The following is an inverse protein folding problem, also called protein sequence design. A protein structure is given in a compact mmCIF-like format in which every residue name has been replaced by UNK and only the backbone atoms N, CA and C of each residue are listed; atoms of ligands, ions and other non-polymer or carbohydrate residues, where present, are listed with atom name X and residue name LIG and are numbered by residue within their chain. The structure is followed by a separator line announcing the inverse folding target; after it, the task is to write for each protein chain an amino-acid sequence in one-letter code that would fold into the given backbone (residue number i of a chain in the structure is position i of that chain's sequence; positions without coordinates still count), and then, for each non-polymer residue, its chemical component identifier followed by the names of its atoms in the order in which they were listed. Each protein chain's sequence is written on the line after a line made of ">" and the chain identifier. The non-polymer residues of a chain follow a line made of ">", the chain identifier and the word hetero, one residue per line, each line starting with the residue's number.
data_IF_753499187783
#
_entry.id   IF_753499187783
#
_cell.length_a   1.000
_cell.length_b   1.000
_cell.length_c   1.000
_cell.angle_alpha   90.00
_cell.angle_beta   90.00
_cell.angle_gamma   90.00
#
_symmetry.space_group_name_H-M   'P 1'
#
loop_
_entity.id
_entity.type
_entity.pdbx_description
1 polymer ?
#
# COMPACT_ATOMS: atom_id res chain seq x y z
N UNK A 1 -12.57 9.17 -5.77
CA UNK A 1 -11.36 8.41 -5.69
C UNK A 1 -11.44 7.19 -6.85
N UNK A 2 -10.70 7.11 -7.77
CA UNK A 2 -11.21 5.73 -8.30
C UNK A 2 -10.82 4.87 -7.14
N UNK A 3 -11.41 3.32 -8.22
CA UNK A 3 -11.42 1.73 -7.64
C UNK A 3 -10.69 1.02 -8.56
N UNK A 4 -10.06 0.16 -8.18
CA UNK A 4 -9.67 -0.62 -9.12
C UNK A 4 -10.20 -1.80 -9.35
N UNK A 5 -10.63 -1.43 -10.38
CA UNK A 5 -11.73 -2.98 -11.53
C UNK A 5 -11.49 -4.00 -11.51
N UNK A 6 -10.25 -3.72 -12.05
CA UNK A 6 -9.34 -5.27 -12.20
C UNK A 6 -8.12 -5.49 -12.18
N UNK A 7 -7.67 -6.92 -11.52
CA UNK A 7 -6.91 -7.13 -11.39
C UNK A 7 -6.21 -7.68 -12.75
N UNK A 8 -4.65 -7.41 -13.13
CA UNK A 8 -4.05 -8.39 -13.89
C UNK A 8 -4.25 -9.79 -13.32
N UNK A 9 -4.52 -10.99 -14.56
CA UNK A 9 -4.14 -11.93 -14.76
C UNK A 9 -2.43 -12.26 -15.09
N UNK A 10 -1.46 -13.08 -14.09
CA UNK A 10 -0.43 -12.77 -14.93
C UNK A 10 0.21 -14.33 -14.56
N UNK A 11 1.00 -14.97 -15.90
CA UNK A 11 1.50 -16.89 -15.58
C UNK A 11 1.77 -16.73 -14.47
N UNK A 12 1.75 -17.83 -14.43
CA UNK A 12 2.25 -18.86 -12.65
C UNK A 12 3.73 -18.97 -12.64
N UNK A 13 4.67 -17.35 -12.14
CA UNK A 13 6.11 -17.77 -12.05
C UNK A 13 6.16 -18.28 -10.42
N UNK A 14 7.39 -19.20 -11.16
CA UNK A 14 8.06 -20.15 -9.62
C UNK A 14 8.29 -19.54 -8.56
N UNK A 15 8.60 -18.13 -8.59
CA UNK A 15 8.54 -17.35 -7.70
C UNK A 15 7.51 -17.23 -6.80
N UNK A 16 6.24 -17.57 -7.26
CA UNK A 16 5.24 -17.12 -6.60
C UNK A 16 4.73 -18.47 -6.17
N UNK A 17 5.31 -19.14 -6.32
CA UNK A 17 5.47 -20.78 -5.31
C UNK A 17 5.70 -20.60 -3.98
N UNK A 18 5.24 -19.42 -3.38
CA UNK A 18 5.46 -20.01 -1.78
C UNK A 18 5.72 -21.45 -0.90
N UNK A 19 6.74 -21.59 -1.15
CA UNK A 19 7.14 -23.19 -0.50
C UNK A 19 6.59 -23.32 1.17
N UNK A 20 6.01 -21.57 1.70
CA UNK A 20 4.98 -21.84 3.26
C UNK A 20 4.33 -21.80 3.08
N UNK A 21 3.33 -22.97 2.17
CA UNK A 21 1.96 -23.91 2.71
C UNK A 21 1.82 -24.55 3.65
N UNK A 22 3.17 -24.80 4.28
CA UNK A 22 3.07 -25.67 5.67
C UNK A 22 3.62 -25.59 6.87
N UNK A 23 3.56 -24.46 6.95
CA UNK A 23 4.41 -23.64 8.41
C UNK A 23 3.94 -22.25 8.67
N UNK A 24 3.52 -22.45 10.12
CA UNK A 24 2.68 -21.03 10.76
C UNK A 24 1.34 -20.03 10.12
N UNK A 25 0.34 -20.64 10.43
CA UNK A 25 -0.43 -19.61 10.23
C UNK A 25 -0.50 -18.53 11.35
N UNK A 26 -0.30 -17.29 11.26
CA UNK A 26 0.34 -16.24 11.63
C UNK A 26 -1.10 -16.14 12.11
N UNK A 27 -1.00 -15.14 13.18
CA UNK A 27 -2.16 -14.46 13.80
C UNK A 27 -2.75 -13.52 13.20
N UNK A 28 -2.50 -12.83 12.06
CA UNK A 28 -2.98 -12.21 11.33
C UNK A 28 -3.89 -13.29 10.36
N UNK A 29 -3.55 -14.53 9.83
CA UNK A 29 -3.74 -15.56 8.92
C UNK A 29 -5.34 -16.06 9.82
N UNK A 30 -5.77 -16.43 11.00
CA UNK A 30 -6.39 -16.76 11.43
C UNK A 30 -7.64 -15.37 11.76
N UNK A 31 -7.66 -13.86 11.64
CA UNK A 31 -7.92 -13.43 12.08
C UNK A 31 -8.92 -13.12 10.02
N UNK A 32 -8.11 -12.88 9.42
CA UNK A 32 -8.36 -13.26 8.06
C UNK A 32 -9.30 -14.67 7.38
N UNK A 33 -9.32 -15.21 7.98
CA UNK A 33 -10.15 -16.32 7.81
C UNK A 33 -11.45 -16.57 8.08
N UNK A 34 -11.64 -16.11 9.58
CA UNK A 34 -13.01 -15.40 9.87
C UNK A 34 -13.78 -14.55 9.30
N UNK A 35 -13.06 -13.63 8.86
CA UNK A 35 -13.60 -12.42 7.45
C UNK A 35 -13.87 -12.80 6.36
N UNK A 36 -13.36 -13.87 5.37
CA UNK A 36 -13.16 -14.13 4.60
C UNK A 36 -14.62 -15.32 4.66
N UNK A 37 -14.99 -16.17 5.51
CA UNK A 37 -15.91 -16.96 5.66
C UNK A 37 -17.15 -16.37 5.92
N UNK A 38 -17.32 -14.80 5.95
CA UNK A 38 -18.40 -14.21 6.84
C UNK A 38 -18.93 -12.91 4.95
N UNK A 39 -18.22 -13.06 4.15
CA UNK A 39 -17.61 -12.16 3.21
C UNK A 39 -17.81 -10.65 3.26
N UNK A 40 -16.75 -10.46 4.11
CA UNK A 40 -16.41 -9.06 4.56
C UNK A 40 -14.62 -8.96 4.18
N UNK A 41 -14.29 -7.76 3.76
CA UNK A 41 -13.27 -7.25 3.24
C UNK A 41 -12.22 -7.85 4.54
N UNK A 42 -10.87 -8.47 3.54
CA UNK A 42 -9.85 -9.00 4.16
C UNK A 42 -8.84 -7.59 4.52
N UNK A 43 -9.34 -6.52 4.09
CA UNK A 43 -8.55 -5.14 4.56
C UNK A 43 -9.13 -3.98 3.47
N UNK A 44 -8.40 -2.75 3.56
CA UNK A 44 -8.51 -2.01 2.41
C UNK A 44 -6.95 -1.34 2.78
N UNK A 45 -6.55 -1.64 1.73
CA UNK A 45 -5.05 -0.80 1.20
C UNK A 45 -5.15 0.68 0.67
N UNK A 46 -4.62 1.74 1.30
CA UNK A 46 -4.95 3.22 0.59
C UNK A 46 -3.35 3.44 0.48
N UNK A 47 -3.26 3.81 -0.78
CA UNK A 47 -2.66 4.57 -1.69
C UNK A 47 -1.93 6.24 -1.10
N UNK A 48 -1.48 6.52 -0.50
CA UNK A 48 -0.96 7.71 0.02
C UNK A 48 0.28 8.71 -0.50
N UNK A 49 -0.22 9.99 -0.67
CA UNK A 49 1.20 10.51 -1.08
C UNK A 49 1.62 11.31 0.20
N UNK A 50 2.93 11.79 0.17
CA UNK A 50 4.20 12.38 1.40
C UNK A 50 3.12 13.30 2.43
N UNK A 51 2.04 13.82 1.82
CA UNK A 51 1.27 14.68 2.81
C UNK A 51 0.01 14.50 3.26
N UNK A 52 0.05 13.08 3.44
CA UNK A 52 -1.20 11.65 3.73
C UNK A 52 -2.61 12.35 3.00
N UNK A 53 -2.54 12.39 2.08
CA UNK A 53 -3.37 12.62 1.22
C UNK A 53 -3.62 11.19 0.38
N UNK A 54 -4.67 10.55 0.00
CA UNK A 54 -5.11 9.66 0.15
C UNK A 54 -4.94 9.69 -1.92
N UNK A 55 -4.74 9.36 -2.98
CA UNK A 55 -4.89 8.99 -3.82
C UNK A 55 -6.07 7.69 -4.22
N UNK A 56 -6.09 6.69 -4.01
CA UNK A 56 -7.15 5.76 -4.04
C UNK A 56 -7.02 4.83 -2.43
N UNK A 57 -8.24 3.61 -2.96
CA UNK A 57 -7.77 3.05 -1.81
C UNK A 57 -8.81 1.51 -2.66
N UNK A 58 -7.61 0.36 -2.33
CA UNK A 58 -8.54 -1.17 -2.90
C UNK A 58 -8.78 -1.84 -1.49
N UNK A 59 -9.97 -2.61 -1.75
CA UNK A 59 -10.58 -3.97 -0.84
C UNK A 59 -9.65 -4.90 -1.07
N UNK A 60 -9.23 -5.40 0.12
CA UNK A 60 -8.17 -6.49 -0.51
C UNK A 60 -9.43 -7.74 -0.28
N UNK A 61 -9.25 -8.85 -0.79
CA UNK A 61 -10.42 -10.10 -0.80
C UNK A 61 -10.12 -11.11 0.52
N UNK A 62 -8.75 -11.20 1.06
CA UNK A 62 -8.85 -11.69 1.83
C UNK A 62 -7.60 -11.82 2.95
N UNK A 63 -6.18 -11.43 2.41
CA UNK A 63 -5.01 -11.00 3.01
C UNK A 63 -3.99 -9.67 2.21
N UNK A 64 -4.08 -9.10 2.83
CA UNK A 64 -2.74 -8.30 1.74
C UNK A 64 -1.27 -9.28 1.24
N UNK A 65 -1.36 -8.47 0.04
CA UNK A 65 -0.18 -9.24 -0.98
C UNK A 65 0.46 -8.38 -2.03
N UNK A 66 2.12 -8.52 -2.28
CA UNK A 66 2.36 -7.85 -3.64
C UNK A 66 1.61 -7.69 -4.34
N UNK A 67 0.19 -8.56 -5.12
CA UNK A 67 0.02 -8.59 -5.87
C UNK A 67 -1.38 -7.06 -5.66
N UNK A 68 -1.70 -6.73 -4.58
CA UNK A 68 -3.16 -6.30 -4.31
C UNK A 68 -1.78 -4.28 -4.25
N UNK A 69 -0.83 -4.04 -4.34
CA UNK A 69 -0.35 -2.93 -4.58
C UNK A 69 0.19 -2.95 -6.15
N UNK A 70 1.02 -3.86 -6.70
CA UNK A 70 1.31 -4.17 -8.01
C UNK A 70 -0.18 -3.92 -8.75
N UNK A 71 -1.14 -4.40 -8.27
CA UNK A 71 -2.48 -4.27 -9.23
C UNK A 71 -2.82 -2.93 -9.53
N UNK A 72 -2.76 -1.97 -7.55
CA UNK A 72 -2.57 -0.75 -7.64
C UNK A 72 -1.87 0.08 -8.70
N UNK A 73 -0.80 0.12 -8.11
CA UNK A 73 -0.18 0.78 -9.50
C UNK A 73 0.10 0.64 -11.03
N UNK A 74 -0.21 -0.41 -11.14
CA UNK A 74 -0.39 -0.41 -12.81
C UNK A 74 -1.77 0.03 -12.90
N UNK A 75 -2.86 -0.39 -12.12
CA UNK A 75 -4.26 0.36 -12.96
C UNK A 75 -4.56 1.89 -12.52
N UNK A 76 -3.98 2.35 -11.78
CA UNK A 76 -4.70 3.74 -11.50
C UNK A 76 -3.36 4.56 -11.63
N UNK A 77 -2.32 4.83 -12.34
CA UNK A 77 -1.26 5.21 -12.53
C UNK A 77 -0.86 4.89 -13.97
N UNK A 78 -0.87 6.25 -15.20
CA UNK A 78 -0.49 6.09 -16.40
C UNK A 78 1.25 5.65 -16.57
N UNK A 79 1.68 6.28 -16.25
CA UNK A 79 2.94 6.76 -15.90
C UNK A 79 3.53 6.34 -14.34
N UNK A 80 4.06 5.17 -13.60
CA UNK A 80 4.43 5.14 -12.53
C UNK A 80 5.01 5.94 -11.49
N UNK A 81 4.71 6.07 -10.61
CA UNK A 81 5.58 6.93 -9.50
C UNK A 81 6.95 6.86 -9.43
N UNK A 82 7.83 7.99 -9.49
CA UNK A 82 9.71 7.63 -9.33
C UNK A 82 9.70 7.14 -7.81
N UNK A 83 8.75 6.75 -6.93
CA UNK A 83 9.39 6.28 -5.34
C UNK A 83 7.76 6.13 -4.99
N UNK A 84 8.47 4.84 -4.76
CA UNK A 84 7.50 3.99 -3.74
C UNK A 84 7.70 3.16 -2.55
N UNK A 85 7.88 4.08 -1.57
CA UNK A 85 7.44 3.98 -0.43
C UNK A 85 6.54 2.65 0.37
N UNK A 86 6.92 1.44 0.79
CA UNK A 86 6.21 0.70 1.50
C UNK A 86 6.77 -0.68 2.23
N UNK A 87 6.44 -1.25 3.19
CA UNK A 87 6.89 -1.56 4.51
C UNK A 87 7.99 -2.93 3.85
N UNK A 88 6.91 -3.83 2.46
CA UNK A 88 7.89 -4.85 2.04
C UNK A 88 8.27 -4.45 0.78
N UNK A 89 8.92 -3.30 0.28
CA UNK A 89 9.25 -2.98 -0.83
C UNK A 89 10.29 -3.65 -1.33
N UNK A 90 11.43 -4.12 -0.27
CA UNK A 90 12.00 -5.22 -1.00
C UNK A 90 11.63 -6.74 -1.70
N UNK A 91 10.37 -7.31 -1.63
CA UNK A 91 10.10 -8.23 -2.47
C UNK A 91 9.05 -7.47 -3.38
N UNK A 92 8.21 -6.32 -3.17
CA UNK A 92 7.87 -5.86 -4.37
C UNK A 92 8.42 -5.10 -5.14
N UNK A 93 9.63 -4.53 -5.20
CA UNK A 93 10.55 -4.09 -6.22
C UNK A 93 10.69 -5.67 -7.33
N UNK A 94 11.00 -6.65 -7.15
CA UNK A 94 11.03 -7.61 -7.96
C UNK A 94 10.42 -8.29 -8.81
N UNK A 95 8.76 -8.43 -7.82
CA UNK A 95 7.87 -8.30 -8.26
C UNK A 95 7.51 -7.64 -9.13
N UNK A 96 7.40 -6.29 -9.54
CA UNK A 96 6.93 -5.69 -10.48
C UNK A 96 7.73 -5.63 -11.37
N UNK A 97 9.16 -5.63 -11.52
CA UNK A 97 10.00 -5.58 -12.24
C UNK A 97 9.99 -6.73 -13.18
N UNK A 98 9.74 -8.04 -12.62
CA UNK A 98 9.70 -8.91 -13.23
C UNK A 98 8.72 -8.93 -14.13
N UNK A 99 7.30 -8.60 -13.97
CA UNK A 99 6.23 -8.43 -14.22
C UNK A 99 5.56 -7.60 -15.01
N UNK A 100 6.43 -6.18 -15.59
CA UNK A 100 6.22 -5.16 -15.82
C UNK A 100 6.83 -4.29 -15.63
N UNK A 101 8.37 -4.72 -16.52
CA UNK A 101 10.26 -4.21 -16.76
C UNK A 101 10.08 -2.83 -17.34
N UNK A 102 9.11 -2.48 -18.23
CA UNK A 102 8.71 -1.27 -19.16
C UNK A 102 8.19 -0.61 -18.35
N UNK A 103 7.07 -0.70 -17.73
CA UNK A 103 6.33 0.72 -16.73
C UNK A 103 7.07 0.31 -15.35
N UNK A 104 8.04 -0.35 -15.34
CA UNK A 104 8.24 0.36 -13.68
C UNK A 104 9.83 0.16 -13.78
N UNK A 105 10.48 0.28 -15.11
CA UNK A 105 11.80 1.02 -14.97
C UNK A 105 12.44 1.99 -14.34
N UNK A 106 11.56 2.75 -14.21
CA UNK A 106 12.08 4.16 -13.71
C UNK A 106 11.59 4.44 -12.01
N UNK A 107 10.56 3.48 -11.49
CA UNK A 107 10.28 2.85 -10.08
C UNK A 107 11.45 2.80 -9.28
N UNK A 108 11.53 3.07 -8.24
CA UNK A 108 12.45 3.20 -7.00
C UNK A 108 11.39 2.40 -5.69
N UNK A 109 11.81 1.35 -5.26
CA UNK A 109 10.98 0.52 -4.46
C UNK A 109 11.85 0.96 -3.12
N UNK A 110 11.45 1.33 -2.40
CA UNK A 110 12.11 1.76 -0.88
C UNK A 110 11.47 1.46 0.36
N UNK A 111 11.98 1.04 1.52
CA UNK A 111 11.47 0.74 2.68
C UNK A 111 11.86 2.36 3.44
N UNK A 112 10.63 2.73 4.45
CA UNK A 112 11.38 3.69 5.44
C UNK A 112 11.82 3.18 6.33
N UNK A 113 12.51 4.57 7.18
CA UNK A 113 13.53 4.15 8.02
C UNK A 113 12.70 3.37 9.34
N UNK A 114 11.65 3.89 9.97
CA UNK A 114 10.63 3.44 10.59
C UNK A 114 10.51 1.60 10.46
N UNK A 115 10.05 1.24 9.50
CA UNK A 115 10.18 -0.57 8.79
C UNK A 115 11.64 -1.19 8.87
N UNK A 116 12.76 0.28 8.76
CA UNK A 116 13.93 -0.50 8.24
C UNK A 116 14.22 -2.12 9.33
N UNK A 117 14.84 -1.87 10.38
CA UNK A 117 14.70 -2.65 11.61
C UNK A 117 14.30 -3.78 11.33
N UNK A 118 13.20 -4.07 10.94
CA UNK A 118 12.89 -5.70 10.57
C UNK A 118 13.12 -6.41 9.43
N UNK A 119 14.13 -5.36 8.51
CA UNK A 119 14.82 -6.11 7.22
C UNK A 119 16.16 -6.17 7.23
N UNK A 120 16.70 -7.02 8.68
CA UNK A 120 18.22 -7.23 8.39
C UNK A 120 18.80 -7.86 7.62
N UNK A 121 18.20 -8.63 6.29
CA UNK A 121 18.89 -9.22 5.60
C UNK A 121 18.76 -8.63 4.33
N UNK A 122 18.02 -7.07 4.30
CA UNK A 122 18.04 -6.66 2.66
C UNK A 122 19.52 -5.81 2.77
N UNK A 123 19.79 -5.56 1.25
CA UNK A 123 20.78 -4.74 1.13
C UNK A 123 20.02 -3.19 0.98
N UNK A 124 21.81 -1.96 1.25
CA UNK A 124 21.72 -0.88 1.29
C UNK A 124 20.69 -0.34 0.40
N UNK A 125 20.19 -1.03 -0.75
CA UNK A 125 19.32 -0.21 -1.70
C UNK A 125 17.80 -0.33 -1.72
N UNK A 126 17.22 -0.83 -0.87
CA UNK A 126 16.14 -1.00 -0.26
C UNK A 126 15.57 -0.48 0.59
N UNK A 127 16.38 0.73 0.96
CA UNK A 127 16.16 1.67 2.59
C UNK A 127 16.07 2.99 1.75
N UNK A 128 15.34 4.07 2.30
CA UNK A 128 15.15 5.75 1.59
C UNK A 128 16.14 6.53 1.94
N UNK A 129 17.07 5.70 3.42
CA UNK A 129 18.06 6.88 4.06
C UNK A 129 19.18 6.14 3.01
N UNK A 130 19.58 5.84 2.08
CA UNK A 130 20.74 5.54 0.95
C UNK A 130 20.17 6.56 0.29
N UNK A 131 19.55 6.57 -0.47
CA UNK A 131 19.04 7.67 -1.12
C UNK A 131 19.03 9.03 -0.84
N UNK A 132 18.21 9.23 0.66
CA UNK A 132 18.47 10.42 1.09
C UNK A 132 19.70 11.39 1.72
N UNK A 133 21.01 10.21 1.52
CA UNK A 133 21.89 10.49 1.82
C UNK A 133 22.90 11.02 0.57
N UNK A 134 22.12 11.09 -0.26
CA UNK A 134 22.69 11.34 -1.53
C UNK A 134 21.96 12.37 -2.13
N UNK A 135 20.74 12.45 -2.14
CA UNK A 135 19.92 13.35 -2.61
C UNK A 135 18.88 13.84 -1.08
N UNK A 136 19.13 15.35 -0.44
CA UNK A 136 18.91 15.54 0.62
C UNK A 136 17.32 15.95 0.49
N UNK A 137 16.56 16.42 -0.45
CA UNK A 137 15.16 16.51 -1.00
C UNK A 137 14.33 15.30 -0.13
N UNK A 138 15.01 14.03 -0.53
CA UNK A 138 14.84 12.89 -0.06
C UNK A 138 14.41 13.00 1.42
N UNK A 139 15.63 13.25 1.96
CA UNK A 139 15.18 13.42 3.53
C UNK A 139 14.32 14.12 4.32
N UNK A 140 13.89 14.96 3.58
CA UNK A 140 12.74 15.74 3.62
C UNK A 140 11.27 15.45 3.46
N UNK A 141 11.29 14.10 2.89
CA UNK A 141 9.75 13.70 2.51
C UNK A 141 9.74 13.09 3.65
N UNK A 142 8.05 12.85 4.33
CA UNK A 142 7.18 12.51 5.08
C UNK A 142 7.17 10.64 4.63
N UNK A 143 7.96 9.96 5.36
CA UNK A 143 8.18 8.63 4.72
C UNK A 143 6.95 7.97 5.56
N UNK A 144 6.72 8.35 6.76
CA UNK A 144 5.46 8.22 7.90
C UNK A 144 3.98 8.24 7.05
N UNK A 145 4.36 9.29 6.23
CA UNK A 145 3.01 9.98 5.69
C UNK A 145 1.60 8.72 5.75
N UNK A 146 1.83 7.40 5.38
CA UNK A 146 1.09 6.84 5.20
C UNK A 146 0.51 6.01 6.34
N UNK A 147 1.38 5.92 7.51
CA UNK A 147 1.34 5.64 8.86
C UNK A 147 0.13 6.50 9.22
N UNK A 148 0.30 7.97 9.47
CA UNK A 148 -0.28 9.13 9.95
C UNK A 148 -1.82 9.00 9.07
N UNK A 149 -2.01 8.15 7.54
CA UNK A 149 -3.17 8.39 7.20
C UNK A 149 -4.00 7.17 7.81
N UNK A 150 -2.87 5.45 7.88
CA UNK A 150 -3.49 4.71 7.93
C UNK A 150 -4.30 4.70 10.12
N UNK A 151 -3.36 5.63 10.05
CA UNK A 151 -3.64 5.97 11.84
C UNK A 151 -4.96 6.73 12.07
N UNK A 152 -5.80 7.17 10.87
CA UNK A 152 -6.59 8.14 10.43
C UNK A 152 -7.94 7.05 10.13
N UNK A 153 -7.92 6.20 9.36
CA UNK A 153 -8.47 5.44 8.91
C UNK A 153 -9.31 4.04 9.77
N UNK A 154 -7.86 3.85 10.84
CA UNK A 154 -8.38 3.00 12.09
C UNK A 154 -9.71 3.26 12.43
N UNK A 155 -9.86 4.69 12.29
CA UNK A 155 -11.53 4.99 12.87
C UNK A 155 -12.59 4.61 12.49
N UNK A 156 -12.61 4.20 11.25
CA UNK A 156 -13.45 3.77 10.25
C UNK A 156 -13.30 1.61 10.34
N UNK A 157 -12.54 1.30 10.93
CA UNK A 157 -11.86 -0.34 10.61
C UNK A 157 -13.27 -1.09 11.19
N UNK A 158 -13.85 -0.92 12.47
CA UNK A 158 -14.85 -1.49 13.14
C UNK A 158 -16.11 -1.70 12.19
N UNK A 159 -16.71 -0.14 12.22
CA UNK A 159 -18.15 0.15 11.15
C UNK A 159 -17.97 -0.83 9.41
N UNK A 160 -16.65 -0.84 9.36
CA UNK A 160 -16.40 -1.12 7.61
C UNK A 160 -16.57 -2.52 7.71
N UNK A 161 -15.46 -3.18 8.61
CA UNK A 161 -16.12 -4.91 9.08
C UNK A 161 -17.35 -5.34 9.35
N UNK A 162 -18.39 -4.89 9.33
CA UNK A 162 -19.28 -5.53 9.25
C UNK A 162 -20.36 -5.29 8.55
N UNK A 163 -19.59 -4.09 6.86
CA UNK A 163 -20.41 -3.78 6.16
C UNK A 163 -20.47 -4.45 4.93
N UNK A 164 -21.45 -4.63 4.24
CA UNK A 164 -21.31 -5.42 2.67
C UNK A 164 -20.25 -4.73 1.79
N UNK A 165 -19.51 -5.49 1.15
CA UNK A 165 -18.43 -4.90 0.21
C UNK A 165 -18.89 -3.73 -0.17
N UNK A 166 -19.73 -3.48 -0.73
CA UNK A 166 -20.32 -2.01 -1.76
C UNK A 166 -20.49 -1.21 -0.65
N UNK A 167 -20.86 -1.18 0.29
CA UNK A 167 -21.20 -0.12 1.55
C UNK A 167 -19.63 0.01 1.77
N UNK A 168 -19.32 -0.69 2.20
CA UNK A 168 -17.47 -0.50 2.67
C UNK A 168 -17.12 0.29 1.90
N UNK A 169 -17.27 0.04 0.62
CA UNK A 169 -16.43 0.82 -0.51
C UNK A 169 -16.82 2.51 -0.39
N UNK A 170 -18.38 2.35 -0.62
CA UNK A 170 -18.93 4.21 -0.83
C UNK A 170 -18.50 4.48 0.61
N UNK A 171 -18.50 3.91 1.99
CA UNK A 171 -17.93 4.79 2.94
C UNK A 171 -16.70 5.17 3.22
N UNK A 172 -15.67 3.95 2.83
CA UNK A 172 -14.54 4.09 2.61
C UNK A 172 -13.89 5.03 1.97
N UNK A 173 -15.05 5.25 0.53
CA UNK A 173 -14.76 7.00 -0.61
C UNK A 173 -15.41 8.15 0.08
N UNK A 174 -16.21 8.04 0.83
CA UNK A 174 -16.84 9.13 1.63
C UNK A 174 -15.89 9.92 2.76
N UNK A 175 -15.44 8.73 3.37
CA UNK A 175 -14.29 9.30 4.54
C UNK A 175 -13.27 9.70 4.41
N UNK A 176 -12.75 9.01 3.08
CA UNK A 176 -11.03 9.52 2.38
C UNK A 176 -11.49 10.81 1.57
N UNK A 177 -12.63 11.08 1.06
CA UNK A 177 -12.93 12.50 -0.03
C UNK A 177 -13.04 13.25 1.31
N UNK A 178 -13.57 13.22 2.43
CA UNK A 178 -13.64 13.80 3.96
C UNK A 178 -12.17 14.52 4.33
N UNK A 179 -11.44 13.49 4.10
CA UNK A 179 -9.91 13.24 5.46
C UNK A 179 -9.30 14.29 4.02
N UNK A 180 -9.26 14.09 2.41
CA UNK A 180 -8.52 14.73 2.15
C UNK A 180 -8.69 16.32 2.10
N UNK A 181 -10.06 16.73 1.89
CA UNK A 181 -10.84 17.84 1.90
C UNK A 181 -10.44 18.68 3.10
N UNK A 182 -10.09 17.87 4.42
CA UNK A 182 -9.80 18.35 5.59
C UNK A 182 -7.64 18.39 5.26
N UNK A 183 -7.21 17.51 4.76
CA UNK A 183 -5.57 17.66 4.90
C UNK A 183 -5.41 18.66 3.74
N UNK A 184 -6.00 18.77 2.51
CA UNK A 184 -6.02 20.26 1.56
C UNK A 184 -5.99 21.97 2.31
N UNK A 185 -6.88 22.00 3.37
CA UNK A 185 -7.46 23.18 4.02
C UNK A 185 -6.31 23.50 4.94
N UNK A 186 -5.60 22.20 5.71
CA UNK A 186 -4.91 22.78 6.43
C UNK A 186 -3.05 23.01 5.78
N UNK A 187 -2.93 22.45 4.81
CA UNK A 187 -1.92 22.86 3.98
C UNK A 187 -2.03 23.79 3.05
N UNK A 188 -3.28 24.43 3.12
CA UNK A 188 -3.42 25.36 2.52
C UNK A 188 -3.54 27.36 3.54
N UNK A 189 -3.39 26.78 4.88
CA UNK A 189 -3.26 27.56 5.86
C UNK A 189 -1.70 27.65 6.00
N UNK A 190 -1.21 26.62 5.93
CA UNK A 190 0.44 27.05 6.06
C UNK A 190 1.08 27.71 4.97
N UNK A 191 0.79 27.82 4.21
CA UNK A 191 1.98 28.26 3.03
C UNK A 191 0.49 29.50 2.78
N UNK A 192 -0.18 30.16 3.48
CA UNK A 192 -0.50 31.75 3.64
C UNK A 192 -0.10 31.96 4.73
#
# INVERSE_FOLDING_TARGET
>A
MPQIRLRPSYPYLKHDQNPEKGKQRSKCSKYYAQYGEQRLTGGIMVAWCTHSIAYGFHCIPRAEGRNDVFSALLTHWRTPPSWVIYDYACALGPYCLTREPHFFKNTQFVIDDCHSNGHTKCGPACFLKTYADKDPRLGLLNSSAAECGNGGISRIRKPVSYMRQDRAVIYTRVFLAIWNRLKLRRLGKEVS
#
